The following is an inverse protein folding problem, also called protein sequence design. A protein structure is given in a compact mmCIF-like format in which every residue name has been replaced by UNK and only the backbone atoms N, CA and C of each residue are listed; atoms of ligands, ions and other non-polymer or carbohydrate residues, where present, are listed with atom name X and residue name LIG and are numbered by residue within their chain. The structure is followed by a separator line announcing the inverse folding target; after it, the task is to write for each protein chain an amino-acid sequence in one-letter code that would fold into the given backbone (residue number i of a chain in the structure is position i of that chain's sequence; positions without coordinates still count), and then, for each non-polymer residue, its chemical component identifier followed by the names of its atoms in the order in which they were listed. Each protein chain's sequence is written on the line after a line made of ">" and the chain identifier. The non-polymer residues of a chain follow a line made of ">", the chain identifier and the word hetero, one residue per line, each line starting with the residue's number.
data_IF_737009250254
#
_entry.id   IF_737009250254
#
_cell.length_a   1.000
_cell.length_b   1.000
_cell.length_c   1.000
_cell.angle_alpha   90.00
_cell.angle_beta   90.00
_cell.angle_gamma   90.00
#
_symmetry.space_group_name_H-M   'P 1'
#
loop_
_entity.id
_entity.type
_entity.pdbx_description
1 polymer ?
#
# COMPACT_ATOMS: atom_id res chain seq x y z
N UNK A 1 12.03 -17.86 20.88
CA UNK A 1 12.66 -17.05 19.89
C UNK A 1 11.95 -15.70 19.66
N UNK A 2 12.99 -14.68 20.05
CA UNK A 2 12.17 -13.35 19.76
C UNK A 2 11.62 -13.03 18.29
N UNK A 3 11.05 -12.28 17.94
CA UNK A 3 10.48 -11.36 16.72
C UNK A 3 12.04 -10.60 15.74
N UNK A 4 12.81 -10.15 16.71
CA UNK A 4 13.76 -9.75 16.34
C UNK A 4 15.02 -11.39 15.66
N UNK A 5 14.82 -12.04 16.67
CA UNK A 5 15.99 -13.21 16.41
C UNK A 5 15.61 -13.93 14.81
N UNK A 6 14.04 -14.22 14.74
CA UNK A 6 12.96 -14.80 13.34
C UNK A 6 13.61 -13.53 12.05
N UNK A 7 13.70 -12.48 12.32
CA UNK A 7 14.28 -11.41 11.40
C UNK A 7 15.55 -11.41 11.30
N UNK A 8 16.34 -11.71 12.05
CA UNK A 8 17.86 -12.11 11.87
C UNK A 8 18.09 -13.48 11.34
N UNK A 9 17.50 -14.47 11.32
CA UNK A 9 17.62 -15.59 11.05
C UNK A 9 17.54 -15.57 9.41
N UNK A 10 15.84 -14.90 9.44
CA UNK A 10 15.52 -14.63 7.48
C UNK A 10 16.73 -13.74 7.08
N UNK A 11 16.81 -12.71 7.45
CA UNK A 11 18.24 -11.60 6.74
C UNK A 11 19.72 -12.68 6.70
N UNK A 12 19.59 -13.43 7.60
CA UNK A 12 21.03 -14.25 7.66
C UNK A 12 20.77 -15.46 6.17
N UNK A 13 20.01 -16.23 6.22
CA UNK A 13 19.04 -16.67 5.21
C UNK A 13 19.14 -16.14 3.56
N UNK A 14 18.76 -14.67 3.77
CA UNK A 14 18.12 -14.44 2.24
C UNK A 14 19.55 -13.50 1.73
N UNK A 15 20.89 -13.45 2.65
CA UNK A 15 22.06 -12.41 2.27
C UNK A 15 22.72 -13.62 2.34
N UNK A 16 23.04 -15.55 2.48
CA UNK A 16 24.12 -15.89 1.68
C UNK A 16 23.89 -16.09 0.35
N UNK A 17 25.39 -15.48 -0.36
CA UNK A 17 25.57 -15.78 -1.51
C UNK A 17 24.65 -16.71 -2.66
N UNK A 18 24.17 -17.76 -2.10
CA UNK A 18 23.24 -18.97 -2.07
C UNK A 18 22.03 -18.09 -2.53
N UNK A 19 22.17 -17.56 -1.45
CA UNK A 19 20.63 -17.63 -0.36
C UNK A 19 19.50 -16.40 -1.73
N UNK A 20 18.54 -17.65 -1.66
CA UNK A 20 17.19 -16.78 -2.48
C UNK A 20 16.58 -15.97 -2.11
N UNK A 21 15.64 -14.89 -2.57
CA UNK A 21 14.58 -14.69 -1.92
C UNK A 21 12.83 -15.25 -2.88
N UNK A 22 12.44 -15.47 -2.06
CA UNK A 22 11.11 -16.74 -2.43
C UNK A 22 9.97 -15.45 -1.88
N UNK A 23 9.04 -15.60 -2.44
CA UNK A 23 7.50 -14.98 -2.44
C UNK A 23 7.01 -15.19 -1.11
N UNK A 24 7.45 -16.33 -0.30
CA UNK A 24 7.12 -16.58 0.40
C UNK A 24 7.44 -15.98 1.71
N UNK A 25 8.85 -15.16 1.74
CA UNK A 25 9.81 -14.42 2.23
C UNK A 25 8.92 -12.71 2.22
N UNK A 26 8.19 -12.40 1.48
CA UNK A 26 7.75 -11.20 1.59
C UNK A 26 5.94 -10.82 2.61
N UNK A 27 5.52 -12.31 2.75
CA UNK A 27 4.58 -12.49 3.70
C UNK A 27 5.32 -12.56 5.10
N UNK A 28 6.22 -13.29 5.21
CA UNK A 28 7.42 -13.31 6.35
C UNK A 28 7.45 -11.87 6.94
N UNK A 29 7.94 -11.25 5.78
CA UNK A 29 8.38 -9.82 6.11
C UNK A 29 7.67 -8.90 6.83
N UNK A 30 6.17 -8.57 6.09
CA UNK A 30 5.29 -7.92 6.41
C UNK A 30 4.49 -8.13 7.78
N UNK A 31 4.39 -9.97 8.28
CA UNK A 31 4.26 -10.28 9.50
C UNK A 31 5.06 -10.10 10.53
N UNK A 32 6.19 -9.93 10.37
CA UNK A 32 7.43 -9.82 11.06
C UNK A 32 7.35 -8.63 11.46
N UNK A 33 7.30 -7.52 10.61
CA UNK A 33 7.51 -6.15 10.70
C UNK A 33 5.65 -5.34 11.26
N UNK A 34 5.05 -6.17 10.99
CA UNK A 34 3.60 -5.90 11.89
C UNK A 34 3.91 -6.27 13.49
N UNK A 35 4.23 -7.52 13.88
CA UNK A 35 4.77 -7.75 14.81
C UNK A 35 5.63 -6.90 15.78
N UNK A 36 6.99 -6.30 15.10
CA UNK A 36 7.50 -4.99 15.52
C UNK A 36 6.63 -4.14 15.98
N UNK A 37 6.25 -3.81 15.36
CA UNK A 37 5.02 -2.17 15.60
C UNK A 37 4.18 -2.39 16.23
N UNK A 38 3.98 -3.70 16.73
CA UNK A 38 2.87 -4.08 17.88
C UNK A 38 3.75 -3.94 19.55
N UNK A 39 5.20 -3.97 18.89
CA UNK A 39 5.88 -4.06 20.17
C UNK A 39 6.63 -2.80 20.12
N UNK A 40 6.20 -1.58 19.40
CA UNK A 40 6.65 -0.33 19.48
C UNK A 40 5.58 0.42 20.06
N UNK A 41 6.29 1.52 21.20
CA UNK A 41 5.33 2.48 21.50
C UNK A 41 4.61 3.62 20.29
N UNK A 42 5.62 3.65 19.07
CA UNK A 42 5.25 4.56 18.31
C UNK A 42 4.56 3.94 16.86
N UNK A 43 3.74 3.14 17.08
CA UNK A 43 3.30 2.44 16.43
C UNK A 43 2.49 3.86 15.42
N UNK A 44 2.22 4.67 15.33
CA UNK A 44 1.23 5.92 15.12
C UNK A 44 2.44 6.26 13.70
N UNK A 45 3.73 5.92 13.61
CA UNK A 45 4.89 6.38 12.55
C UNK A 45 4.84 5.86 11.53
N UNK A 46 3.75 4.55 11.42
CA UNK A 46 4.73 3.21 10.77
C UNK A 46 3.64 3.50 9.77
N UNK A 47 2.52 3.82 9.64
CA UNK A 47 1.03 4.30 9.01
C UNK A 47 1.20 2.93 7.88
N UNK A 48 2.14 3.16 6.78
CA UNK A 48 2.41 2.64 5.44
C UNK A 48 2.83 1.14 5.53
N UNK A 49 3.40 0.89 6.59
CA UNK A 49 4.04 -0.46 7.26
C UNK A 49 2.60 -1.23 7.69
N UNK A 50 2.11 -0.49 8.64
CA UNK A 50 1.00 -0.97 9.19
C UNK A 50 0.09 -1.08 7.87
N UNK A 51 -0.53 -0.42 7.29
CA UNK A 51 -1.24 -0.53 5.83
C UNK A 51 -1.15 -2.09 5.09
N UNK A 52 0.28 -1.54 4.54
CA UNK A 52 0.46 -3.23 3.47
C UNK A 52 0.97 -4.02 4.08
N UNK A 53 0.85 -4.31 5.87
CA UNK A 53 1.06 -5.81 6.69
C UNK A 53 -0.72 -6.17 6.74
N UNK A 54 -1.67 -5.00 7.00
CA UNK A 54 -2.84 -5.24 7.12
C UNK A 54 -3.85 -5.48 5.44
N UNK A 55 -3.42 -4.87 4.21
CA UNK A 55 -3.57 -5.52 2.73
C UNK A 55 -2.66 -7.17 2.27
N UNK A 56 -1.98 -7.44 3.24
CA UNK A 56 -0.86 -8.82 3.16
C UNK A 56 -1.77 -9.59 3.38
N UNK A 57 -2.45 -9.31 4.77
CA UNK A 57 -3.45 -10.54 5.22
C UNK A 57 -4.73 -11.15 5.06
N UNK A 58 -5.41 -10.08 4.68
CA UNK A 58 -6.52 -9.60 4.52
C UNK A 58 -7.04 -9.12 2.90
N UNK A 59 -8.16 -10.51 2.52
CA UNK A 59 -8.62 -10.48 1.29
C UNK A 59 -9.46 -9.57 0.42
N UNK A 60 -9.66 -8.20 1.39
CA UNK A 60 -10.46 -7.15 1.24
C UNK A 60 -9.93 -6.06 2.48
N UNK A 61 -9.72 -5.09 2.03
CA UNK A 61 -9.71 -4.06 3.21
C UNK A 61 -10.97 -3.13 2.63
N UNK A 62 -11.73 -2.82 3.58
CA UNK A 62 -12.75 -1.90 4.05
C UNK A 62 -13.26 -1.32 4.84
N UNK A 63 -12.63 -1.63 6.17
CA UNK A 63 -12.57 -1.20 7.55
C UNK A 63 -11.46 -0.38 7.82
N UNK A 64 -10.20 0.07 7.78
CA UNK A 64 -9.41 0.78 8.16
C UNK A 64 -9.30 2.00 7.34
N UNK A 65 -8.95 2.94 8.61
CA UNK A 65 -8.90 4.55 8.68
C UNK A 65 -7.52 4.66 7.31
N UNK A 66 -6.49 3.46 7.40
CA UNK A 66 -5.53 3.96 6.74
C UNK A 66 -5.67 3.84 4.83
N UNK A 67 -6.87 2.99 5.01
CA UNK A 67 -6.94 2.67 3.97
C UNK A 67 -7.81 3.55 3.31
N UNK A 68 -8.95 4.20 3.68
CA UNK A 68 -9.45 5.44 3.58
C UNK A 68 -8.96 6.76 3.27
N UNK A 69 -8.05 6.60 3.87
CA UNK A 69 -7.37 7.88 3.68
C UNK A 69 -6.52 7.49 2.28
N UNK A 70 -6.10 6.99 1.63
CA UNK A 70 -5.36 6.46 0.52
C UNK A 70 -6.14 6.47 -0.73
N UNK A 71 -8.01 5.92 -0.57
CA UNK A 71 -8.72 6.02 -1.31
C UNK A 71 -9.27 7.68 -1.55
N UNK A 72 -9.41 7.94 -0.33
CA UNK A 72 -9.62 9.71 -0.54
C UNK A 72 -8.47 10.37 -1.33
N UNK A 73 -7.70 10.16 -0.57
CA UNK A 73 -5.90 11.23 -1.04
C UNK A 73 -5.65 10.73 -3.08
N UNK A 74 -6.14 9.58 -3.27
CA UNK A 74 -6.27 9.07 -4.99
C UNK A 74 -7.49 9.65 -5.47
N UNK A 75 -8.31 10.05 -4.33
CA UNK A 75 -9.67 10.63 -5.35
C UNK A 75 -9.56 12.28 -5.54
N UNK A 76 -8.54 12.92 -4.57
CA UNK A 76 -8.24 14.40 -4.72
C UNK A 76 -7.74 13.91 -5.98
N UNK A 77 -6.14 13.75 -6.33
CA UNK A 77 -5.49 13.34 -6.90
C UNK A 77 -6.00 13.45 -8.39
N UNK A 78 -7.13 12.42 -8.64
CA UNK A 78 -7.96 12.29 -10.00
C UNK A 78 -8.87 13.45 -10.20
N UNK A 79 -9.49 14.13 -8.98
CA UNK A 79 -10.36 15.42 -9.39
C UNK A 79 -9.46 16.52 -9.89
N UNK A 80 -8.48 16.67 -9.73
CA UNK A 80 -7.05 17.95 -9.28
C UNK A 80 -7.08 17.57 -11.03
N UNK A 81 -6.71 16.19 -11.69
CA UNK A 81 -6.17 16.35 -12.83
C UNK A 81 -7.04 15.47 -13.74
N UNK A 82 -8.28 15.74 -13.59
CA UNK A 82 -9.19 14.73 -14.37
C UNK A 82 -8.89 14.72 -15.85
N UNK A 83 -8.61 15.59 -16.61
CA UNK A 83 -7.82 15.67 -17.87
C UNK A 83 -6.89 14.72 -18.30
N UNK A 84 -7.71 13.54 -18.85
CA UNK A 84 -6.84 11.87 -18.85
C UNK A 84 -5.09 11.87 -19.61
N UNK A 85 -4.44 12.73 -20.11
CA UNK A 85 -3.77 12.47 -20.95
C UNK A 85 -1.95 12.80 -20.35
N UNK A 86 -1.95 13.12 -19.04
CA UNK A 86 -1.33 13.45 -18.09
C UNK A 86 -0.60 12.48 -17.68
N UNK A 87 0.61 12.15 -17.86
CA UNK A 87 1.49 10.80 -16.91
C UNK A 87 1.55 11.29 -15.74
N UNK A 88 1.64 12.66 -15.63
CA UNK A 88 1.46 13.50 -13.79
C UNK A 88 -0.01 12.56 -12.96
N UNK A 89 -1.09 12.56 -14.05
CA UNK A 89 -1.47 11.87 -12.47
C UNK A 89 -1.38 10.45 -12.25
N UNK A 90 -0.91 10.02 -13.40
CA UNK A 90 -0.17 8.29 -13.05
C UNK A 90 0.31 8.16 -11.61
N UNK A 91 1.61 9.03 -12.17
CA UNK A 91 2.81 9.06 -11.42
C UNK A 91 2.51 9.62 -9.59
N UNK A 92 1.59 10.64 -9.44
CA UNK A 92 0.96 11.04 -8.32
C UNK A 92 0.04 9.91 -7.51
N UNK A 93 -0.79 9.58 -8.30
CA UNK A 93 -1.57 8.34 -7.82
C UNK A 93 -0.58 7.37 -7.46
N UNK A 94 0.26 6.65 -8.42
CA UNK A 94 1.23 5.89 -7.71
C UNK A 94 2.34 6.47 -6.31
N UNK A 95 2.42 7.66 -6.01
CA UNK A 95 2.96 8.37 -5.05
C UNK A 95 2.16 7.91 -4.19
N UNK A 96 0.89 8.28 -4.23
CA UNK A 96 -0.25 8.04 -3.20
C UNK A 96 -0.34 6.44 -2.42
N UNK A 97 -0.12 5.52 -3.35
CA UNK A 97 0.08 4.52 -3.32
C UNK A 97 1.10 3.80 -2.20
N UNK A 98 2.31 4.39 -2.31
CA UNK A 98 3.20 4.69 -1.27
C UNK A 98 4.23 3.57 -1.30
N UNK A 99 4.88 3.05 -2.19
CA UNK A 99 5.85 2.38 -2.28
C UNK A 99 7.03 2.57 -1.93
N UNK A 100 7.34 3.51 -2.25
CA UNK A 100 8.88 4.58 -1.62
C UNK A 100 8.73 5.14 -0.31
N UNK A 101 7.39 5.35 0.40
CA UNK A 101 7.15 5.37 1.66
C UNK A 101 6.86 3.85 2.59
N UNK A 102 6.96 3.24 1.98
CA UNK A 102 6.94 1.75 2.78
C UNK A 102 8.26 1.18 2.43
N UNK A 103 8.92 1.59 1.92
CA UNK A 103 10.31 1.28 1.74
C UNK A 103 11.05 2.35 3.18
N UNK A 104 11.06 3.17 2.80
CA UNK A 104 11.41 4.16 3.90
C UNK A 104 11.43 3.65 5.66
N UNK A 105 10.01 3.65 5.78
CA UNK A 105 9.20 3.56 6.92
C UNK A 105 9.88 1.94 7.45
N UNK A 106 9.88 1.10 6.23
CA UNK A 106 10.12 -0.19 6.88
C UNK A 106 11.95 -0.24 6.97
N UNK A 107 12.98 1.15 6.45
CA UNK A 107 13.95 1.16 6.83
C UNK A 107 14.11 1.37 8.10
N UNK A 108 13.16 2.42 8.85
CA UNK A 108 13.31 3.32 9.58
C UNK A 108 13.14 2.28 11.51
N UNK A 109 12.14 1.68 10.97
CA UNK A 109 11.84 0.64 11.56
C UNK A 109 12.42 -0.93 12.14
N UNK A 110 13.40 -0.85 11.24
CA UNK A 110 14.37 -1.92 11.51
C UNK A 110 15.44 -1.34 11.87
N UNK A 111 16.26 -0.21 11.79
CA UNK A 111 16.97 0.53 12.35
C UNK A 111 16.80 0.87 14.18
N UNK A 112 15.27 1.47 13.93
CA UNK A 112 14.90 1.68 15.63
C UNK A 112 14.67 -0.36 16.13
N UNK A 113 15.05 -1.17 15.38
CA UNK A 113 15.39 -2.54 16.29
C UNK A 113 16.58 -2.76 15.83
N UNK A 114 17.57 -2.10 15.19
CA UNK A 114 18.87 -2.66 15.49
C UNK A 114 19.15 -3.67 14.33
N UNK A 115 18.38 -3.66 13.67
CA UNK A 115 18.22 -4.45 12.34
C UNK A 115 18.75 -4.26 10.82
N UNK A 116 19.53 -5.26 10.33
CA UNK A 116 20.19 -4.91 9.28
C UNK A 116 19.35 -4.39 8.04
N UNK A 117 19.52 -3.31 7.48
CA UNK A 117 18.74 -2.38 6.36
C UNK A 117 18.97 -2.97 5.10
N UNK A 118 19.82 -3.61 4.44
CA UNK A 118 21.03 -3.67 3.29
C UNK A 118 20.03 -3.82 2.70
N UNK A 119 19.34 -5.32 2.93
CA UNK A 119 17.96 -5.65 1.57
C UNK A 119 16.83 -4.70 1.45
N UNK A 120 16.73 -3.51 2.09
CA UNK A 120 15.67 -2.66 1.63
C UNK A 120 16.88 -1.26 0.78
N UNK A 121 17.90 -1.20 1.15
CA UNK A 121 18.49 -0.27 0.48
C UNK A 121 19.47 -1.08 -1.58
N UNK A 122 19.44 -2.06 -1.47
CA UNK A 122 19.87 -2.47 -2.82
C UNK A 122 18.48 -2.25 -3.45
N UNK A 123 18.47 -1.47 -4.87
CA UNK A 123 17.17 -1.07 -5.60
C UNK A 123 17.17 -2.48 -6.24
N UNK A 124 17.75 -3.27 -6.54
CA UNK A 124 17.52 -4.83 -6.70
C UNK A 124 16.24 -5.76 -6.05
N UNK A 125 16.97 -5.82 -4.66
CA UNK A 125 16.49 -6.30 -3.72
C UNK A 125 15.16 -5.73 -3.42
N UNK A 126 14.89 -4.43 -3.51
CA UNK A 126 13.83 -3.79 -3.36
C UNK A 126 12.35 -3.83 -4.69
N UNK A 127 13.10 -3.77 -5.51
CA UNK A 127 12.29 -4.15 -6.92
C UNK A 127 11.54 -5.52 -6.54
N UNK A 128 12.26 -6.70 -6.23
CA UNK A 128 12.39 -8.26 -6.08
C UNK A 128 10.88 -7.84 -5.19
N UNK A 129 11.42 -7.61 -3.86
CA UNK A 129 10.06 -7.36 -2.89
C UNK A 129 8.78 -6.92 -3.66
N UNK A 130 8.94 -5.59 -4.08
CA UNK A 130 7.64 -5.24 -4.70
C UNK A 130 6.88 -6.38 -5.55
N UNK A 131 8.06 -6.76 -6.53
CA UNK A 131 7.37 -8.02 -7.39
C UNK A 131 6.49 -9.00 -6.53
N UNK A 132 7.19 -9.08 -5.44
CA UNK A 132 6.32 -10.44 -4.98
C UNK A 132 4.78 -9.72 -3.58
N UNK A 133 5.08 -8.27 -2.93
CA UNK A 133 4.14 -7.73 -2.53
C UNK A 133 3.10 -7.58 -3.81
N UNK A 134 3.35 -6.86 -4.90
CA UNK A 134 2.30 -6.96 -5.75
C UNK A 134 1.51 -8.13 -6.44
N UNK A 135 2.27 -9.35 -6.95
CA UNK A 135 1.67 -10.46 -6.60
C UNK A 135 0.63 -11.01 -5.69
N UNK A 136 1.17 -10.64 -4.00
CA UNK A 136 0.27 -11.00 -2.94
C UNK A 136 -0.89 -10.24 -3.18
N UNK A 137 -0.96 -9.11 -3.72
CA UNK A 137 -2.00 -8.21 -3.83
C UNK A 137 -2.55 -8.00 -4.89
N UNK A 138 -2.70 -8.59 -6.12
CA UNK A 138 -3.21 -8.75 -6.95
C UNK A 138 -4.81 -9.21 -6.98
N UNK A 139 -4.72 -10.15 -5.46
CA UNK A 139 -6.04 -10.24 -6.17
C UNK A 139 -6.98 -9.72 -4.40
N UNK A 140 -6.78 -8.74 -3.74
CA UNK A 140 -6.83 -8.09 -3.15
C UNK A 140 -7.27 -6.86 -3.54
N UNK A 141 -8.57 -6.64 -2.82
CA UNK A 141 -9.01 -4.88 -2.98
C UNK A 141 -9.04 -4.12 -1.78
N UNK A 142 -8.69 -3.04 -2.01
CA UNK A 142 -9.45 -1.93 -0.88
C UNK A 142 -11.05 -1.39 -1.83
N UNK A 143 -11.54 -1.17 -0.90
CA UNK A 143 -12.70 -1.13 -1.05
C UNK A 143 -13.34 0.27 -0.31
N UNK A 144 -14.17 0.97 -0.84
CA UNK A 144 -14.88 2.31 -0.06
C UNK A 144 -15.70 1.18 0.68
N UNK A 145 -16.42 2.08 1.77
CA UNK A 145 -17.47 0.79 2.22
C UNK A 145 -18.70 1.74 1.75
N UNK A 146 -19.81 0.84 1.23
CA UNK A 146 -21.14 1.30 1.25
C UNK A 146 -21.79 1.91 2.11
N UNK A 147 -21.83 1.39 3.34
CA UNK A 147 -22.33 1.98 4.34
C UNK A 147 -22.25 2.94 5.25
N UNK A 148 -22.49 3.83 5.36
CA UNK A 148 -22.50 5.58 5.90
C UNK A 148 -21.77 4.76 7.54
N UNK A 149 -20.67 5.22 8.30
CA UNK A 149 -20.35 4.61 9.68
C UNK A 149 -21.43 5.06 10.62
N UNK A 150 -21.93 4.37 11.42
CA UNK A 150 -22.65 5.04 12.40
C UNK A 150 -21.89 5.66 13.72
N UNK A 151 -20.71 5.55 13.91
CA UNK A 151 -20.38 5.90 14.91
C UNK A 151 -19.35 7.44 14.25
N UNK A 152 -19.12 8.77 14.79
CA UNK A 152 -18.29 9.65 15.15
C UNK A 152 -17.27 9.27 15.11
N UNK A 153 -16.31 8.67 14.13
CA UNK A 153 -14.71 8.51 13.95
C UNK A 153 -14.03 9.08 13.11
N UNK A 154 -12.78 9.14 12.93
CA UNK A 154 -12.11 9.76 12.08
C UNK A 154 -12.39 9.13 10.67
N UNK A 155 -12.23 7.70 10.87
CA UNK A 155 -13.22 6.75 9.59
C UNK A 155 -14.60 7.33 8.87
N UNK A 156 -15.41 8.15 9.79
CA UNK A 156 -16.89 9.06 9.08
C UNK A 156 -16.64 9.98 8.56
N UNK A 157 -15.42 11.07 9.29
CA UNK A 157 -14.87 12.40 8.67
C UNK A 157 -14.24 11.93 7.48
N UNK A 158 -13.01 11.25 7.16
CA UNK A 158 -12.90 10.54 5.64
C UNK A 158 -14.19 9.98 4.53
N UNK A 159 -15.16 9.27 5.41
CA UNK A 159 -15.76 9.27 4.42
C UNK A 159 -16.94 10.11 4.26
N UNK A 160 -16.97 10.96 4.97
CA UNK A 160 -17.96 12.31 4.28
C UNK A 160 -16.80 13.72 3.88
N UNK A 161 -15.90 13.47 3.58
CA UNK A 161 -15.08 14.05 2.81
C UNK A 161 -15.18 13.45 1.22
N UNK A 162 -14.87 12.54 1.01
CA UNK A 162 -14.84 11.35 0.05
C UNK A 162 -16.15 11.74 -0.93
N UNK A 163 -17.72 11.93 0.69
CA UNK A 163 -18.72 11.92 -0.81
C UNK A 163 -19.37 13.19 -0.85
N UNK A 164 -18.06 14.23 -0.35
CA UNK A 164 -18.32 15.40 -0.84
C UNK A 164 -17.38 16.03 -1.95
N UNK A 165 -16.96 15.17 -2.28
CA UNK A 165 -15.92 15.58 -4.10
C UNK A 165 -16.72 14.56 -4.81
N UNK A 166 -18.15 13.85 -4.57
CA UNK A 166 -19.49 14.49 -5.51
C UNK A 166 -19.84 15.64 -6.12
N UNK A 167 -19.83 16.49 -5.70
CA UNK A 167 -20.13 17.74 -6.55
C UNK A 167 -19.80 18.70 -7.30
N UNK A 168 -18.05 18.74 -7.20
CA UNK A 168 -17.65 19.31 -8.62
C UNK A 168 -17.44 17.71 -9.66
N UNK A 169 -17.37 16.74 -8.81
CA UNK A 169 -16.50 15.69 -10.15
C UNK A 169 -17.64 14.66 -11.01
N UNK A 170 -18.78 13.88 -9.82
CA UNK A 170 -19.57 13.02 -9.94
C UNK A 170 -18.87 11.59 -9.83
N UNK A 171 -17.79 11.88 -8.97
CA UNK A 171 -17.62 10.13 -8.89
C UNK A 171 -16.84 10.36 -7.11
N UNK A 172 -16.32 9.13 -6.86
CA UNK A 172 -15.13 8.91 -5.68
C UNK A 172 -14.53 7.09 -6.58
N UNK A 173 -13.44 6.87 -5.34
CA UNK A 173 -13.20 5.95 -5.85
C UNK A 173 -13.69 4.71 -5.04
N UNK A 174 -14.55 3.80 -5.50
CA UNK A 174 -14.81 2.87 -4.76
C UNK A 174 -14.53 1.81 -4.37
N UNK A 175 -12.97 1.14 -5.37
CA UNK A 175 -12.23 0.00 -4.91
C UNK A 175 -11.28 0.54 -6.14
N UNK A 176 -10.03 -0.17 -5.14
CA UNK A 176 -8.47 0.07 -6.07
C UNK A 176 -8.00 -1.51 -5.57
N UNK A 177 -7.29 -1.60 -6.45
CA UNK A 177 -6.39 -3.04 -6.58
C UNK A 177 -5.43 -2.83 -7.65
N UNK A 178 -4.54 -3.74 -7.42
CA UNK A 178 -3.43 -3.93 -7.97
C UNK A 178 -3.70 -5.10 -8.89
N UNK A 179 -3.18 -4.67 -10.39
CA UNK A 179 -3.37 -5.69 -11.55
C UNK A 179 -2.09 -5.86 -12.39
N UNK A 180 -1.90 -7.02 -12.74
CA UNK A 180 -0.90 -7.21 -13.94
C UNK A 180 -1.23 -7.39 -15.42
N UNK A 181 -0.26 -6.21 -15.83
CA UNK A 181 -0.30 -6.05 -17.35
C UNK A 181 0.72 -6.55 -18.14
N UNK A 182 1.16 -7.54 -18.92
CA UNK A 182 2.28 -8.08 -19.51
C UNK A 182 3.16 -7.97 -18.63
N UNK A 183 2.87 -8.71 -17.59
CA UNK A 183 3.93 -9.20 -16.23
C UNK A 183 4.31 -7.72 -15.60
N UNK A 184 4.03 -6.39 -15.88
CA UNK A 184 4.30 -5.23 -15.17
C UNK A 184 3.00 -5.07 -14.48
N UNK A 185 3.36 -4.99 -12.74
CA UNK A 185 1.99 -4.14 -11.94
C UNK A 185 1.73 -3.04 -12.30
N UNK A 186 0.63 -2.58 -12.40
CA UNK A 186 -0.36 -1.96 -12.43
C UNK A 186 -1.47 -1.62 -11.16
N UNK A 187 -2.06 -0.05 -10.98
CA UNK A 187 -2.95 0.03 -9.89
C UNK A 187 -3.92 0.22 -11.00
N UNK A 188 -5.41 -0.29 -10.45
CA UNK A 188 -6.72 -0.05 -11.37
C UNK A 188 -7.74 0.70 -10.33
N UNK A 189 -8.25 1.41 -10.29
CA UNK A 189 -8.93 2.05 -9.57
C UNK A 189 -10.45 1.97 -10.19
N UNK A 190 -11.42 1.99 -9.80
CA UNK A 190 -13.20 1.90 -9.81
C UNK A 190 -13.76 3.30 -9.59
N UNK A 191 -14.44 3.38 -10.15
CA UNK A 191 -14.96 4.85 -9.69
C UNK A 191 -16.78 4.15 -9.03
N UNK A 192 -17.28 5.49 -8.32
CA UNK A 192 -18.30 5.11 -7.65
C UNK A 192 -19.58 6.81 -8.30
N UNK A 193 -20.25 6.45 -8.12
CA UNK A 193 -21.37 7.84 -8.39
C UNK A 193 -21.95 7.65 -9.60
N UNK A 194 -22.13 8.40 -10.58
CA UNK A 194 -22.35 8.39 -11.72
C UNK A 194 -21.69 7.79 -13.06
N UNK A 195 -20.13 7.65 -12.49
CA UNK A 195 -19.06 7.03 -13.39
C UNK A 195 -18.89 5.55 -12.78
N UNK A 196 -20.00 4.63 -12.41
CA UNK A 196 -19.73 3.75 -11.61
C UNK A 196 -19.01 2.56 -12.89
N UNK A 197 -19.36 2.87 -13.84
CA UNK A 197 -18.72 1.79 -15.27
C UNK A 197 -17.10 2.48 -15.56
N UNK A 198 -16.71 2.97 -15.37
CA UNK A 198 -15.40 3.67 -15.31
C UNK A 198 -14.20 2.82 -14.65
N UNK A 199 -13.22 2.70 -15.54
CA UNK A 199 -12.24 2.16 -14.18
C UNK A 199 -10.44 2.95 -15.05
N UNK A 200 -9.69 3.47 -14.06
CA UNK A 200 -8.73 4.06 -14.44
C UNK A 200 -7.66 3.25 -14.13
N UNK A 201 -6.65 3.33 -15.27
CA UNK A 201 -5.55 2.46 -14.99
C UNK A 201 -4.56 3.57 -14.77
N UNK A 202 -3.44 2.93 -13.90
CA UNK A 202 -2.00 3.71 -14.21
C UNK A 202 -1.14 2.71 -13.90
N UNK A 203 0.13 2.35 -14.64
CA UNK A 203 2.00 1.82 -14.57
C UNK A 203 1.46 2.54 -12.74
N UNK A 204 2.04 1.13 -11.86
CA UNK A 204 2.80 1.62 -10.50
C UNK A 204 3.90 1.78 -10.82
N UNK A 205 4.51 2.68 -10.59
CA UNK A 205 6.15 3.33 -10.45
C UNK A 205 6.52 2.95 -8.95
N UNK A 206 7.86 2.16 -9.30
CA UNK A 206 8.78 2.88 -7.81
C UNK A 206 9.41 3.71 -8.10
N UNK A 207 9.52 4.83 -7.47
CA UNK A 207 10.13 6.34 -7.81
C UNK A 207 11.66 5.64 -7.92
N UNK A 208 12.69 6.35 -8.54
CA UNK A 208 13.49 6.52 -8.46
C UNK A 208 13.90 7.93 -7.65
N UNK A 209 14.63 7.73 -6.44
CA UNK A 209 14.76 8.44 -5.38
C UNK A 209 16.02 9.32 -6.39
#
# INVERSE_FOLDING_TARGET
>A
MTTQDRIKNWLYRVSQPDGLMEREDMCFLMVQARHLLEESPKIEKYKVVEFYSDWMVHTKLDKSEVSMSILRDITKVIVKNWNPTSNHMVNEVSKVIGLSELRTELIKLFNEYNLPVAIFEIEENWKNLVGFLTYFLADKSISFPKEKPIKKTKFRVIWEEMISFEKPANFWIENLAIIGINDVPHWCVELGGDKKTTKIVGLLTIEKE
#
